data_IF_972466995821
#
_entry.id   IF_972466995821
#
_cell.length_a   1.000
_cell.length_b   1.000
_cell.length_c   1.000
_cell.angle_alpha   90.00
_cell.angle_beta   90.00
_cell.angle_gamma   90.00
#
_symmetry.space_group_name_H-M   'P 1'
#
loop_
_entity.id
_entity.type
_entity.pdbx_description
1 polymer ?
#
# COMPACT_ATOMS: atom_id res chain seq x y z
N UNK A 1 34.28 -7.60 -6.01
CA UNK A 1 32.77 -7.41 -5.31
C UNK A 1 31.63 -7.46 -6.42
N UNK A 2 31.28 -8.99 -6.35
CA UNK A 2 30.11 -9.63 -7.49
C UNK A 2 28.76 -8.79 -6.74
N UNK A 3 27.42 -8.42 -7.55
CA UNK A 3 26.68 -8.18 -7.83
C UNK A 3 26.01 -9.15 -7.19
N UNK A 4 25.39 -9.36 -6.29
CA UNK A 4 24.08 -10.47 -5.65
C UNK A 4 23.34 -10.35 -6.58
N UNK A 5 22.92 -11.01 -7.96
CA UNK A 5 22.01 -11.73 -8.61
C UNK A 5 21.10 -12.23 -7.85
N UNK A 6 19.61 -11.61 -7.55
CA UNK A 6 18.57 -12.13 -7.43
C UNK A 6 17.75 -13.67 -8.31
N UNK A 7 17.71 -14.22 -8.32
CA UNK A 7 17.47 -15.62 -8.59
C UNK A 7 15.83 -15.75 -8.54
N UNK A 8 15.69 -14.67 -9.19
CA UNK A 8 13.70 -15.25 -8.91
C UNK A 8 13.42 -17.05 -9.33
N UNK A 9 13.31 -17.42 -8.42
CA UNK A 9 13.04 -19.06 -8.50
C UNK A 9 11.41 -18.41 -8.74
N UNK A 10 11.23 -18.92 -9.54
CA UNK A 10 9.61 -19.51 -10.25
C UNK A 10 9.21 -20.77 -9.95
N UNK A 11 8.56 -20.36 -8.56
CA UNK A 11 7.91 -21.19 -7.99
C UNK A 11 6.06 -21.14 -8.89
N UNK A 12 5.29 -22.20 -8.38
CA UNK A 12 4.29 -22.56 -8.81
C UNK A 12 3.60 -21.54 -8.22
N UNK A 13 3.18 -20.20 -9.13
CA UNK A 13 2.28 -19.11 -8.88
C UNK A 13 1.37 -19.43 -7.65
N UNK A 14 1.20 -19.15 -6.48
CA UNK A 14 0.34 -18.54 -5.16
C UNK A 14 -1.19 -18.28 -5.67
N UNK A 15 -2.30 -18.65 -4.75
CA UNK A 15 -3.23 -17.87 -4.89
C UNK A 15 -3.52 -16.06 -5.63
N UNK A 16 -2.46 -15.49 -4.40
CA UNK A 16 -2.48 -14.21 -4.46
C UNK A 16 -2.17 -13.66 -5.72
N UNK A 17 -0.65 -14.20 -6.05
CA UNK A 17 -0.45 -14.17 -7.63
C UNK A 17 -1.24 -14.41 -8.92
N UNK A 18 -1.97 -15.39 -8.33
CA UNK A 18 -3.02 -15.93 -9.63
C UNK A 18 -4.05 -14.62 -9.62
N UNK A 19 -4.93 -14.13 -8.55
CA UNK A 19 -5.81 -12.85 -8.43
C UNK A 19 -5.03 -11.55 -9.10
N UNK A 20 -3.81 -11.36 -8.59
CA UNK A 20 -3.30 -10.18 -9.17
C UNK A 20 -3.57 -9.69 -10.63
N UNK A 21 -2.55 -11.30 -11.27
CA UNK A 21 -2.91 -11.66 -12.88
C UNK A 21 -4.14 -11.74 -13.41
N UNK A 22 -5.38 -12.43 -12.82
CA UNK A 22 -6.59 -12.07 -13.15
C UNK A 22 -7.19 -11.08 -13.44
N UNK A 23 -6.80 -10.33 -12.17
CA UNK A 23 -7.26 -8.80 -12.13
C UNK A 23 -6.16 -7.92 -13.35
N UNK A 24 -5.58 -7.89 -13.80
CA UNK A 24 -4.28 -7.08 -14.55
C UNK A 24 -3.67 -6.32 -13.41
N UNK A 25 -3.54 -6.66 -12.41
CA UNK A 25 -2.96 -5.54 -11.47
C UNK A 25 -1.04 -6.23 -11.36
N UNK A 26 -0.41 -4.79 -11.87
CA UNK A 26 0.83 -5.14 -11.86
C UNK A 26 1.34 -3.99 -10.13
N UNK A 27 1.79 -4.94 -9.65
CA UNK A 27 2.84 -3.97 -8.78
C UNK A 27 4.35 -3.10 -8.74
N UNK A 28 4.32 -1.89 -8.43
CA UNK A 28 5.56 -0.98 -8.54
C UNK A 28 6.66 -1.40 -8.35
N UNK A 29 7.65 -1.43 -8.72
CA UNK A 29 8.86 -1.52 -8.17
C UNK A 29 8.54 -1.10 -6.50
N UNK A 30 9.24 -1.57 -5.57
CA UNK A 30 9.55 -1.34 -4.18
C UNK A 30 10.29 0.23 -3.92
N UNK A 31 10.10 1.21 -2.75
CA UNK A 31 10.35 2.18 -3.20
C UNK A 31 11.44 2.44 -1.93
N UNK A 32 13.22 3.25 -2.32
CA UNK A 32 13.63 3.05 -1.02
C UNK A 32 13.22 3.90 -0.06
N UNK A 33 13.38 4.03 1.02
CA UNK A 33 12.91 4.75 2.38
C UNK A 33 13.62 6.27 1.72
N UNK A 34 12.45 7.17 2.53
CA UNK A 34 13.48 9.17 2.34
C UNK A 34 14.11 8.99 3.37
N UNK A 35 14.28 8.42 4.11
CA UNK A 35 14.89 8.97 5.92
C UNK A 35 15.49 8.24 6.28
N UNK A 36 15.98 8.25 7.67
CA UNK A 36 16.22 7.26 8.38
C UNK A 36 15.41 6.26 8.94
N UNK A 37 14.67 5.51 8.17
CA UNK A 37 13.83 4.22 8.92
C UNK A 37 13.81 3.00 7.81
N UNK A 38 13.18 2.01 7.61
CA UNK A 38 13.10 0.75 6.94
C UNK A 38 11.73 1.09 6.56
N UNK A 39 11.29 0.22 5.88
CA UNK A 39 10.30 0.41 4.75
C UNK A 39 9.15 -1.24 5.44
N UNK A 40 9.64 -1.54 6.44
CA UNK A 40 9.08 -2.71 7.37
C UNK A 40 9.40 -3.39 8.73
N UNK A 41 8.93 -3.12 9.14
CA UNK A 41 9.32 -4.41 10.56
C UNK A 41 8.86 -5.21 11.00
N UNK A 42 9.18 -6.80 11.35
CA UNK A 42 9.14 -8.02 11.59
C UNK A 42 8.72 -8.08 13.12
N UNK A 43 7.67 -8.22 13.87
CA UNK A 43 7.83 -9.02 15.12
C UNK A 43 6.82 -10.22 15.40
N UNK A 44 7.83 -11.19 15.60
CA UNK A 44 6.60 -12.47 15.32
C UNK A 44 6.26 -12.88 14.20
N UNK A 45 4.80 -12.88 14.12
CA UNK A 45 3.59 -12.88 13.18
C UNK A 45 3.19 -11.44 12.80
N UNK A 46 3.60 -10.30 13.02
CA UNK A 46 3.12 -9.11 12.83
C UNK A 46 4.31 -8.52 11.71
N UNK A 47 3.90 -8.37 10.64
CA UNK A 47 5.01 -7.34 9.77
C UNK A 47 4.11 -6.10 9.87
N UNK A 48 4.67 -4.96 10.29
CA UNK A 48 4.33 -3.58 9.92
C UNK A 48 5.37 -3.12 8.97
N UNK A 49 4.39 -2.23 8.23
CA UNK A 49 4.75 -1.67 6.65
C UNK A 49 4.62 -0.17 7.16
N UNK A 50 5.45 0.86 6.57
CA UNK A 50 6.04 2.20 6.37
C UNK A 50 4.81 2.80 5.76
N UNK A 51 4.45 3.77 5.88
CA UNK A 51 3.15 4.44 5.39
C UNK A 51 4.28 4.77 3.92
N UNK A 52 2.92 4.32 2.75
CA UNK A 52 3.29 4.87 1.68
C UNK A 52 2.87 5.78 0.81
N UNK A 53 3.30 6.48 -0.07
CA UNK A 53 3.15 7.69 -0.97
C UNK A 53 2.16 7.05 -2.13
N UNK A 54 1.25 7.76 -2.66
CA UNK A 54 0.64 7.80 -4.00
C UNK A 54 2.02 7.95 -5.14
N UNK A 55 2.83 7.00 -6.04
CA UNK A 55 3.61 6.90 -6.39
C UNK A 55 4.02 5.88 -7.31
N UNK A 56 4.22 5.88 -8.68
CA UNK A 56 4.50 4.87 -9.48
C UNK A 56 6.32 4.59 -9.97
N UNK A 57 6.54 3.74 -9.82
CA UNK A 57 8.31 3.63 -9.34
C UNK A 57 8.62 5.06 -9.37
N UNK A 58 9.03 5.16 -8.45
CA UNK A 58 9.62 6.77 -7.82
C UNK A 58 8.44 7.80 -8.65
N UNK A 59 7.74 8.10 -9.48
CA UNK A 59 7.12 8.87 -10.15
C UNK A 59 5.86 9.11 -9.26
N UNK A 60 5.82 10.62 -8.50
CA UNK A 60 4.24 10.91 -7.54
C UNK A 60 3.22 11.27 -7.84
N UNK A 61 2.50 11.03 -8.19
CA UNK A 61 1.12 11.36 -8.67
C UNK A 61 0.00 11.82 -7.38
N UNK A 62 -1.30 12.17 -8.19
CA UNK A 62 -2.41 12.87 -7.60
C UNK A 62 -1.75 14.41 -6.26
N UNK A 63 -0.65 15.15 -6.92
CA UNK A 63 -0.41 15.96 -6.06
C UNK A 63 -1.40 16.86 -5.67
N UNK A 64 -1.51 17.30 -4.27
CA UNK A 64 -2.51 18.60 -3.59
C UNK A 64 -3.13 18.39 -2.66
N UNK A 65 -3.91 19.10 -2.44
CA UNK A 65 -5.20 18.66 -1.54
C UNK A 65 -6.84 18.15 -1.86
N UNK A 66 -6.91 17.10 -1.80
CA UNK A 66 -8.20 16.76 -1.81
C UNK A 66 -9.23 17.55 -1.45
N UNK A 67 -10.55 17.49 -2.30
CA UNK A 67 -11.44 19.17 -2.41
C UNK A 67 -11.50 20.21 -3.17
N UNK A 68 -9.58 20.35 -3.18
CA UNK A 68 -9.07 21.44 -4.17
C UNK A 68 -8.85 21.19 -5.55
N UNK A 69 -7.42 20.69 -5.44
CA UNK A 69 -6.58 20.79 -6.63
C UNK A 69 -6.79 19.03 -7.36
N UNK A 70 -7.14 18.46 -6.51
CA UNK A 70 -7.88 16.44 -6.22
C UNK A 70 -8.77 16.00 -5.93
N UNK A 71 -9.69 15.79 -6.77
CA UNK A 71 -10.81 14.97 -6.86
C UNK A 71 -11.20 14.01 -5.99
N UNK A 72 -12.18 13.42 -5.50
CA UNK A 72 -12.19 11.99 -4.12
C UNK A 72 -12.18 10.47 -5.53
N UNK A 73 -12.41 11.10 -6.42
CA UNK A 73 -11.95 10.34 -7.24
C UNK A 73 -10.55 9.55 -7.35
N UNK A 74 -9.75 10.68 -7.83
CA UNK A 74 -8.59 11.05 -7.89
C UNK A 74 -8.03 10.62 -6.74
N UNK A 75 -8.17 10.75 -5.65
CA UNK A 75 -7.75 10.47 -4.41
C UNK A 75 -8.31 9.19 -3.85
N UNK A 76 -9.11 8.57 -4.11
CA UNK A 76 -9.40 6.88 -3.98
C UNK A 76 -8.16 6.52 -5.07
N UNK A 77 -8.17 6.82 -6.46
CA UNK A 77 -6.82 6.19 -7.20
C UNK A 77 -5.25 6.56 -6.53
N UNK A 78 -5.22 7.15 -6.24
CA UNK A 78 -4.03 8.04 -4.70
C UNK A 78 -3.95 6.75 -3.76
N UNK A 79 -5.00 6.44 -2.67
CA UNK A 79 -5.18 5.70 -1.83
C UNK A 79 -4.83 4.25 -2.48
N UNK A 80 -5.63 3.89 -3.38
CA UNK A 80 -5.10 2.53 -4.36
C UNK A 80 -3.53 2.32 -4.70
N UNK A 81 -3.05 3.34 -5.39
CA UNK A 81 -1.42 3.34 -5.26
C UNK A 81 -0.82 3.16 -4.85
N UNK A 82 -0.72 3.91 -3.42
CA UNK A 82 -0.37 3.39 -1.92
C UNK A 82 -0.19 2.03 -1.61
N UNK A 83 -1.62 1.73 -1.50
CA UNK A 83 -1.64 0.42 -1.27
C UNK A 83 -1.28 -0.81 -2.31
N UNK A 84 -0.80 -0.34 -3.41
CA UNK A 84 -0.14 -1.32 -4.18
C UNK A 84 1.11 -1.20 -4.04
N UNK A 85 1.88 -0.01 -3.76
CA UNK A 85 3.40 -0.03 -2.62
C UNK A 85 3.71 -0.53 -1.50
N UNK A 86 2.43 -0.40 -0.85
CA UNK A 86 2.62 -1.76 0.17
C UNK A 86 2.58 -3.09 0.11
N UNK A 87 1.47 -3.59 -1.03
CA UNK A 87 1.94 -4.96 -1.26
C UNK A 87 3.20 -4.89 -2.15
N UNK A 88 3.93 -4.02 -2.86
CA UNK A 88 5.45 -4.16 -3.21
C UNK A 88 6.10 -4.72 -2.05
N UNK A 89 5.93 -3.96 -1.13
CA UNK A 89 6.81 -3.93 0.10
C UNK A 89 6.69 -5.51 0.91
N UNK A 90 5.39 -5.53 0.71
CA UNK A 90 4.73 -6.83 1.79
C UNK A 90 5.58 -8.12 1.36
N UNK A 91 5.55 -8.20 -0.58
CA UNK A 91 5.91 -9.20 -1.50
C UNK A 91 7.50 -9.30 -1.18
N UNK A 92 8.22 -8.73 -1.17
CA UNK A 92 9.73 -8.22 -0.61
C UNK A 92 9.95 -8.58 0.61
N UNK A 93 9.17 -8.57 1.91
CA UNK A 93 9.24 -8.97 3.27
C UNK A 93 8.78 -10.32 3.03
N UNK A 94 8.27 -10.67 2.49
CA UNK A 94 7.54 -12.51 2.10
C UNK A 94 8.20 -12.91 1.08
N UNK A 95 9.40 -12.89 1.02
CA UNK A 95 10.13 -13.41 -0.09
C UNK A 95 9.89 -14.01 -1.10
N UNK A 96 8.69 -13.00 -1.76
CA UNK A 96 7.46 -13.32 -2.93
C UNK A 96 6.66 -13.81 -2.74
N UNK A 97 6.22 -14.56 -1.20
CA UNK A 97 5.28 -15.65 -1.65
C UNK A 97 4.07 -14.56 -0.65
N UNK A 98 3.40 -14.15 -1.23
CA UNK A 98 2.27 -13.50 -1.07
C UNK A 98 1.06 -14.29 0.20
N UNK A 99 1.02 -15.62 -0.30
CA UNK A 99 -0.14 -16.34 0.09
C UNK A 99 0.53 -16.48 1.78
N UNK A 100 1.60 -16.19 2.47
CA UNK A 100 1.99 -16.12 3.60
C UNK A 100 1.30 -14.89 4.60
N UNK A 101 0.51 -14.21 3.85
CA UNK A 101 -0.68 -13.50 4.84
C UNK A 101 -1.77 -14.34 5.13
N UNK A 102 -1.76 -13.90 5.96
CA UNK A 102 -2.84 -14.57 6.86
C UNK A 102 -4.20 -13.33 7.31
N UNK A 103 -3.99 -12.26 7.46
CA UNK A 103 -4.55 -11.15 7.69
C UNK A 103 -3.78 -9.85 7.29
N UNK A 104 -4.78 -8.94 6.71
CA UNK A 104 -4.58 -7.15 7.16
C UNK A 104 -5.41 -7.60 8.12
N UNK A 105 -4.72 -6.38 9.37
CA UNK A 105 -4.88 -6.39 10.77
C UNK A 105 -5.62 -4.81 10.70
N UNK A 106 -4.96 -3.89 10.16
CA UNK A 106 -4.79 -2.43 9.98
C UNK A 106 -4.17 -1.94 9.08
N UNK A 107 -5.40 -0.71 8.56
CA UNK A 107 -4.99 0.34 7.63
C UNK A 107 -5.43 1.51 8.19
N UNK A 108 -3.73 2.32 7.87
CA UNK A 108 -3.68 3.75 8.38
C UNK A 108 -4.10 4.58 7.41
N UNK A 109 -4.82 5.25 7.18
CA UNK A 109 -5.08 6.19 6.04
C UNK A 109 -4.77 7.91 6.08
N UNK A 110 -4.34 8.34 5.38
CA UNK A 110 -4.09 10.21 6.08
C UNK A 110 -4.50 10.92 4.60
N UNK A 111 -5.18 11.29 4.09
CA UNK A 111 -5.70 12.52 3.09
C UNK A 111 -5.43 13.94 4.07
N UNK A 112 -4.55 14.55 2.57
CA UNK A 112 -3.77 16.13 2.74
C UNK A 112 -5.28 16.57 2.13
N UNK A 113 -6.63 17.05 2.21
CA UNK A 113 -7.72 17.48 2.66
C UNK A 113 -7.70 19.04 2.61
N UNK A 114 -8.74 19.99 2.28
CA UNK A 114 -9.18 21.08 2.24
C UNK A 114 -9.60 21.14 3.53
N UNK A 115 -9.68 22.45 4.33
CA UNK A 115 -10.31 22.50 5.20
C UNK A 115 -11.74 21.44 5.66
N UNK A 116 -12.47 21.88 4.44
CA UNK A 116 -14.15 21.62 4.88
C UNK A 116 -14.43 20.04 4.08
N UNK A 117 -13.10 19.25 3.81
CA UNK A 117 -13.68 18.61 3.25
C UNK A 117 -13.57 16.88 4.37
N UNK A 118 -14.80 16.31 3.61
CA UNK A 118 -15.18 15.83 4.86
C UNK A 118 -15.11 13.62 4.56
N UNK A 119 -14.82 13.86 3.24
CA UNK A 119 -15.08 12.22 2.82
C UNK A 119 -13.81 11.55 2.67
N UNK A 120 -13.10 11.60 3.99
CA UNK A 120 -12.03 10.86 3.81
C UNK A 120 -12.38 9.23 3.76
N UNK A 121 -13.22 8.68 4.23
CA UNK A 121 -13.26 7.14 4.38
C UNK A 121 -13.76 6.67 2.71
N UNK A 122 -13.96 7.80 1.78
CA UNK A 122 -14.39 7.40 0.39
C UNK A 122 -13.27 7.53 0.08
N UNK A 123 -12.16 8.07 0.23
CA UNK A 123 -10.61 8.01 -0.20
C UNK A 123 -10.13 6.79 -0.26
N UNK A 124 -9.97 6.34 1.18
CA UNK A 124 -9.64 5.25 1.81
C UNK A 124 -9.94 3.85 1.46
N UNK A 125 -11.32 3.95 1.05
CA UNK A 125 -11.77 3.00 -0.08
C UNK A 125 -10.94 2.00 -0.92
N UNK A 126 -10.33 2.97 -1.58
CA UNK A 126 -9.06 2.26 -3.12
C UNK A 126 -7.95 1.45 -2.43
N UNK A 127 -7.80 2.11 -1.27
CA UNK A 127 -6.99 0.79 -0.46
C UNK A 127 -7.70 -0.63 -0.12
N UNK A 128 -8.34 -0.41 0.51
CA UNK A 128 -9.34 -1.44 0.93
C UNK A 128 -10.07 -2.35 0.02
N UNK A 129 -10.02 -1.90 -0.68
CA UNK A 129 -11.00 -2.69 -1.85
C UNK A 129 -9.69 -3.07 -2.84
N UNK A 130 -8.54 -2.66 -2.89
CA UNK A 130 -7.31 -3.46 -3.05
C UNK A 130 -6.88 -4.87 -2.36
N UNK A 131 -6.92 -4.33 -1.00
CA UNK A 131 -6.56 -5.37 -0.37
C UNK A 131 -8.20 -6.72 -0.30
N UNK A 132 -8.89 -6.38 -0.12
CA UNK A 132 -10.15 -7.10 -0.52
C UNK A 132 -10.26 -8.04 -1.81
N UNK A 133 -9.71 -7.68 -2.90
CA UNK A 133 -9.55 -8.05 -4.11
C UNK A 133 -8.49 -9.11 -4.17
N UNK A 134 -7.52 -8.46 -3.65
CA UNK A 134 -6.23 -9.44 -3.19
C UNK A 134 -5.59 -10.50 -2.80
N UNK A 135 -6.69 -10.36 -1.07
CA UNK A 135 -6.65 -11.46 -0.11
C UNK A 135 -7.96 -12.03 -0.17
N UNK A 136 -9.01 -11.49 -0.54
CA UNK A 136 -10.30 -12.38 -0.16
C UNK A 136 -10.64 -11.44 1.57
N UNK A 137 -10.86 -12.59 2.09
CA UNK A 137 -11.27 -12.36 3.57
C UNK A 137 -10.12 -12.10 4.12
N UNK A 138 -8.98 -12.61 4.04
CA UNK A 138 -8.08 -12.07 4.61
C UNK A 138 -7.26 -10.67 4.36
N UNK A 139 -8.07 -9.87 3.63
CA UNK A 139 -8.42 -8.72 3.33
C UNK A 139 -9.01 -7.54 4.00
N UNK A 140 -10.20 -8.24 5.15
CA UNK A 140 -10.87 -7.50 6.01
C UNK A 140 -9.99 -6.97 6.47
N UNK A 141 -10.18 -5.89 7.46
CA UNK A 141 -9.34 -4.94 7.96
C UNK A 141 -10.09 -4.18 8.88
N UNK A 142 -8.89 -3.41 10.73
CA UNK A 142 -9.45 -2.49 11.16
C UNK A 142 -9.10 -1.23 10.44
N UNK A 143 -9.90 -0.08 10.29
CA UNK A 143 -9.47 1.22 9.91
C UNK A 143 -9.46 2.37 10.36
N UNK A 144 -8.52 3.06 10.42
CA UNK A 144 -8.76 4.61 10.36
C UNK A 144 -8.45 5.90 8.97
N UNK A 145 -9.45 6.45 8.96
CA UNK A 145 -9.57 7.38 7.68
C UNK A 145 -9.52 8.93 8.15
N UNK A 146 -8.53 9.98 7.86
CA UNK A 146 -7.93 10.99 8.86
C UNK A 146 -7.96 12.12 7.65
N UNK A 147 -7.92 13.52 7.80
CA UNK A 147 -8.09 14.31 7.13
C UNK A 147 -6.08 15.18 7.84
N UNK A 148 -5.49 15.56 7.15
CA UNK A 148 -3.87 15.93 7.94
C UNK A 148 -3.89 17.56 6.92
N UNK A 149 -3.06 18.27 7.82
CA UNK A 149 -3.05 19.62 7.21
C UNK A 149 -1.63 19.49 6.03
N UNK A 150 -1.40 18.54 5.68
CA UNK A 150 -0.15 17.87 4.51
C UNK A 150 0.70 17.05 4.81
N UNK A 151 0.67 16.47 3.54
CA UNK A 151 1.91 15.18 3.26
C UNK A 151 3.32 15.27 2.33
N UNK A 152 3.82 14.50 2.80
CA UNK A 152 5.50 14.70 2.21
C UNK A 152 5.13 15.01 0.35
N UNK A 153 5.92 16.17 0.09
CA UNK A 153 5.72 16.48 -1.28
C UNK A 153 4.47 16.55 -1.72
N UNK A 154 3.89 16.99 -1.19
CA UNK A 154 2.13 17.50 -0.85
C UNK A 154 1.23 16.72 -1.82
N UNK A 155 1.46 15.46 -1.52
CA UNK A 155 1.10 14.36 -2.09
C UNK A 155 -0.69 14.15 -1.63
N UNK A 156 -1.15 13.54 -2.12
CA UNK A 156 -2.75 13.51 -1.75
C UNK A 156 -3.39 12.34 -0.89
N UNK A 157 -2.63 11.59 -0.58
CA UNK A 157 -2.43 10.25 0.36
C UNK A 157 -1.39 9.93 0.59
N UNK A 158 -1.63 9.00 1.75
CA UNK A 158 -0.48 8.20 2.54
C UNK A 158 -1.59 6.99 3.05
N UNK A 159 -1.10 5.45 3.23
CA UNK A 159 -1.54 4.76 3.59
C UNK A 159 -0.32 3.88 4.12
N UNK A 160 -0.23 3.93 5.52
CA UNK A 160 0.16 2.51 6.29
C UNK A 160 -0.69 1.24 6.49
N UNK A 161 -0.18 0.39 6.54
CA UNK A 161 -0.54 -1.34 7.18
C UNK A 161 0.11 -1.70 8.15
N UNK A 162 -0.74 -3.17 8.64
CA UNK A 162 -0.27 -4.01 10.16
C UNK A 162 -0.81 -4.94 9.32
N UNK A 163 0.13 -6.35 8.75
CA UNK A 163 -0.52 -7.55 8.57
C UNK A 163 -0.34 -8.61 9.60
N UNK A 164 -0.90 -9.81 9.66
CA UNK A 164 -0.28 -11.04 10.20
C UNK A 164 -0.11 -11.77 9.18
N UNK A 165 1.14 -12.37 9.22
CA UNK A 165 1.96 -13.31 8.48
C UNK A 165 2.69 -14.30 8.74
N UNK A 166 2.47 -15.65 8.07
CA UNK A 166 3.05 -16.85 8.31
C UNK A 166 4.58 -16.52 8.86
N UNK A 167 4.78 -17.24 9.34
CA UNK A 167 6.71 -17.47 9.44
C UNK A 167 7.43 -17.81 8.64
#
# INVERSE_FOLDING_TARGET
MSPIGFNAKTGASGQVEKRLRAQGIELPEPSKPGADYVPFVRMGELLFLTGQLSQWNGERKFIGKVGREVSVDQARQAAKLCALNLLAHLRVALDGDLDRVLQCVRVGGFVNAAPDFADHSKVINGASELFLTVFGDAGKHTRVAVGVNGLPYNVSVEVEALFAVRG
#
